data_IF_863370240736
#
_entry.id   IF_863370240736
#
_cell.length_a   1.000
_cell.length_b   1.000
_cell.length_c   1.000
_cell.angle_alpha   90.00
_cell.angle_beta   90.00
_cell.angle_gamma   90.00
#
_symmetry.space_group_name_H-M   'P 1'
#
loop_
_entity.id
_entity.type
_entity.pdbx_description
1 polymer ?
#
# COMPACT_ATOMS: atom_id res chain seq x y z
N UNK A 1 11.25 11.84 17.25
CA UNK A 1 12.11 12.66 16.43
C UNK A 1 12.30 11.31 15.93
N UNK A 2 11.84 11.10 14.20
CA UNK A 2 12.33 9.79 13.50
C UNK A 2 14.06 9.60 13.69
N UNK A 3 14.60 10.67 14.00
CA UNK A 3 15.58 10.23 13.03
C UNK A 3 17.01 9.72 13.93
N UNK A 4 16.79 8.86 15.44
CA UNK A 4 17.86 8.59 15.78
C UNK A 4 17.83 7.03 16.23
N UNK A 5 17.24 6.00 15.30
CA UNK A 5 17.42 4.86 14.87
C UNK A 5 17.43 3.99 13.48
N UNK A 6 18.37 3.27 13.54
CA UNK A 6 18.20 2.37 12.28
C UNK A 6 16.92 2.02 11.08
N UNK A 7 17.11 2.36 10.08
CA UNK A 7 16.39 2.01 9.47
C UNK A 7 15.01 1.69 9.31
N UNK A 8 13.42 1.95 8.46
CA UNK A 8 12.43 1.56 9.50
C UNK A 8 12.08 0.71 8.17
N UNK A 9 11.57 -0.95 8.29
CA UNK A 9 11.34 -1.98 7.51
C UNK A 9 9.85 -1.83 6.58
N UNK A 10 9.32 -1.54 7.45
CA UNK A 10 7.29 -1.37 6.55
C UNK A 10 7.27 -0.05 7.61
N UNK A 11 6.62 1.14 6.20
CA UNK A 11 5.90 2.03 6.78
C UNK A 11 4.28 1.45 6.56
N UNK A 12 3.30 2.02 7.27
CA UNK A 12 1.83 1.13 7.18
C UNK A 12 0.98 2.83 7.24
N UNK A 13 0.09 3.35 6.19
CA UNK A 13 -0.59 4.30 6.25
C UNK A 13 -1.78 3.74 7.02
N UNK A 14 -1.85 3.74 7.91
CA UNK A 14 -2.87 3.62 9.45
C UNK A 14 -4.00 4.21 8.74
N UNK A 15 -4.70 5.32 8.32
CA UNK A 15 -5.86 5.73 8.32
C UNK A 15 -6.15 5.20 7.00
N UNK A 16 -5.52 5.13 5.83
CA UNK A 16 -5.88 4.09 4.40
C UNK A 16 -6.44 2.84 5.22
N UNK A 17 -5.74 2.04 5.46
CA UNK A 17 -5.77 0.95 5.95
C UNK A 17 -6.89 0.46 6.98
N UNK A 18 -7.24 1.18 7.72
CA UNK A 18 -8.47 1.12 8.96
C UNK A 18 -9.45 1.64 8.13
N UNK A 19 -9.58 2.25 7.29
CA UNK A 19 -10.98 2.70 7.02
C UNK A 19 -11.55 1.73 5.32
N UNK A 20 -10.69 1.00 5.11
CA UNK A 20 -10.75 -0.17 3.99
C UNK A 20 -11.97 -0.86 3.90
N UNK A 21 -12.21 -1.37 5.31
CA UNK A 21 -13.24 -2.49 5.74
C UNK A 21 -14.48 -2.02 6.53
N UNK A 22 -14.92 -0.78 5.42
CA UNK A 22 -16.50 -0.95 5.85
C UNK A 22 -17.46 -1.81 5.61
N UNK A 23 -17.10 -3.29 6.17
CA UNK A 23 -18.00 -4.55 6.03
C UNK A 23 -19.06 -4.53 7.17
N UNK A 24 -18.83 -3.68 8.18
CA UNK A 24 -19.90 -3.43 9.31
C UNK A 24 -20.16 -1.70 8.92
N UNK A 25 -21.69 -1.43 8.49
CA UNK A 25 -22.26 0.09 8.45
C UNK A 25 -23.89 -0.26 9.25
N UNK A 26 -23.57 0.16 10.01
CA UNK A 26 -24.93 1.16 10.78
C UNK A 26 -25.72 1.94 9.72
N UNK A 27 -27.14 1.58 9.64
CA UNK A 27 -28.08 2.40 9.39
C UNK A 27 -28.61 3.60 10.18
N UNK A 28 -28.03 4.77 10.32
CA UNK A 28 -28.65 5.59 11.18
C UNK A 28 -30.26 6.40 10.50
N UNK A 29 -31.15 6.10 11.08
CA UNK A 29 -32.23 6.85 10.87
C UNK A 29 -32.43 8.16 11.43
N UNK A 30 -32.09 9.16 10.62
CA UNK A 30 -32.69 10.92 11.42
C UNK A 30 -34.32 11.08 11.12
N UNK A 31 -34.77 11.90 12.43
CA UNK A 31 -36.04 11.97 11.55
C UNK A 31 -36.01 13.26 11.26
N UNK A 32 -36.36 13.72 10.57
CA UNK A 32 -36.29 15.30 10.02
C UNK A 32 -38.03 15.88 10.28
N UNK A 33 -39.04 15.33 9.90
CA UNK A 33 -40.02 15.64 10.28
C UNK A 33 -40.64 14.25 11.51
N UNK A 34 -42.17 14.73 11.67
CA UNK A 34 -43.06 13.49 12.24
C UNK A 34 -43.31 12.45 10.96
N UNK A 35 -43.47 12.83 10.04
CA UNK A 35 -43.30 11.96 8.59
C UNK A 35 -42.53 11.26 8.24
N UNK A 36 -41.23 12.28 8.24
CA UNK A 36 -40.16 12.19 6.93
C UNK A 36 -38.76 12.02 7.27
N UNK A 37 -38.13 10.55 7.69
CA UNK A 37 -37.32 10.25 7.88
C UNK A 37 -36.09 10.39 7.13
N UNK A 38 -34.91 10.06 6.97
CA UNK A 38 -33.74 9.93 6.48
C UNK A 38 -32.78 8.71 6.73
N UNK A 39 -32.53 7.53 6.17
CA UNK A 39 -31.48 7.01 6.97
C UNK A 39 -30.56 6.73 5.73
N UNK A 40 -29.16 7.49 6.51
CA UNK A 40 -28.00 7.33 5.61
C UNK A 40 -26.84 5.85 6.80
N UNK A 41 -25.88 5.60 5.75
CA UNK A 41 -24.62 4.54 5.96
C UNK A 41 -24.10 5.72 6.45
N UNK A 42 -23.61 4.55 8.26
CA UNK A 42 -22.47 5.12 8.78
C UNK A 42 -21.42 4.02 9.10
N UNK A 43 -20.08 4.73 9.35
CA UNK A 43 -19.34 3.12 9.19
C UNK A 43 -19.13 2.69 10.73
N UNK A 44 -19.17 1.28 11.14
CA UNK A 44 -19.10 0.95 12.69
C UNK A 44 -18.00 1.18 13.08
N UNK A 45 -18.14 2.84 13.99
CA UNK A 45 -17.06 3.16 14.73
C UNK A 45 -16.23 1.98 15.55
N UNK A 46 -16.78 0.84 15.96
CA UNK A 46 -16.15 -0.26 16.54
C UNK A 46 -14.70 -1.35 15.90
N UNK A 47 -14.78 -1.19 14.14
CA UNK A 47 -13.88 -1.75 13.67
C UNK A 47 -12.99 -1.00 12.92
N UNK A 48 -12.44 0.17 13.06
CA UNK A 48 -11.23 0.82 12.45
C UNK A 48 -10.08 -0.21 12.51
N UNK A 49 -9.49 0.31 14.27
CA UNK A 49 -8.71 -0.47 15.14
C UNK A 49 -8.62 -2.10 14.84
N UNK A 50 -9.50 -3.13 14.58
CA UNK A 50 -9.81 -4.05 14.17
C UNK A 50 -9.12 -4.60 12.94
N UNK A 51 -9.64 -3.68 12.10
CA UNK A 51 -8.98 -3.79 10.37
C UNK A 51 -7.77 -3.81 10.72
N UNK A 52 -7.11 -2.60 11.14
CA UNK A 52 -5.33 -2.56 11.23
C UNK A 52 -4.51 -3.13 11.84
N UNK A 53 -5.04 -3.88 12.94
CA UNK A 53 -4.58 -4.88 13.84
C UNK A 53 -4.75 -5.99 13.16
N UNK A 54 -6.20 -6.50 12.93
CA UNK A 54 -6.15 -7.91 11.72
C UNK A 54 -5.52 -7.70 10.62
N UNK A 55 -5.03 -6.64 9.86
CA UNK A 55 -4.58 -6.59 8.59
C UNK A 55 -2.60 -6.91 8.70
N UNK A 56 -2.27 -6.32 9.76
CA UNK A 56 -1.06 -6.20 10.33
C UNK A 56 -0.46 -7.70 11.01
N UNK A 57 -1.82 -8.48 11.37
CA UNK A 57 -1.54 -9.96 11.69
C UNK A 57 -1.63 -10.82 10.70
N UNK A 58 -3.02 -10.96 9.78
CA UNK A 58 -3.42 -11.59 9.07
C UNK A 58 -2.09 -11.48 7.80
N UNK A 59 -1.53 -10.29 7.54
CA UNK A 59 -0.82 -10.08 6.35
C UNK A 59 0.91 -10.46 6.71
N UNK A 60 0.85 -11.16 8.02
CA UNK A 60 2.20 -11.64 8.89
C UNK A 60 3.58 -10.67 9.18
N UNK A 61 2.67 -9.08 9.29
CA UNK A 61 3.77 -8.21 9.03
C UNK A 61 4.81 -8.36 9.80
N UNK A 62 4.41 -8.67 11.50
CA UNK A 62 5.23 -9.05 12.56
C UNK A 62 6.38 -9.98 12.58
N UNK A 63 6.05 -11.49 12.25
CA UNK A 63 7.12 -11.96 11.53
C UNK A 63 8.04 -11.79 10.17
N UNK A 64 7.73 -10.81 9.35
CA UNK A 64 8.69 -9.88 8.36
C UNK A 64 9.37 -8.70 8.15
N UNK A 65 8.64 -8.06 9.40
CA UNK A 65 9.37 -6.58 9.78
C UNK A 65 10.10 -6.84 10.99
N UNK A 66 11.09 -6.40 11.42
CA UNK A 66 11.52 -5.94 12.76
C UNK A 66 11.48 -4.81 13.08
N UNK A 67 11.38 -3.51 12.21
CA UNK A 67 10.57 -2.52 12.30
C UNK A 67 8.97 -1.78 11.44
N UNK A 68 8.38 -1.62 12.40
CA UNK A 68 6.74 -1.17 11.55
C UNK A 68 6.99 0.05 12.42
N UNK A 69 6.89 1.14 11.11
CA UNK A 69 5.78 2.21 11.71
C UNK A 69 4.38 2.18 10.73
N UNK A 70 3.75 2.51 12.18
CA UNK A 70 2.24 3.02 11.61
C UNK A 70 2.04 5.00 11.81
N UNK A 71 1.73 4.98 10.34
CA UNK A 71 1.73 6.57 10.47
C UNK A 71 0.10 6.78 10.55
N UNK A 72 -0.54 8.10 11.67
CA UNK A 72 -1.67 7.86 11.49
C UNK A 72 -2.12 9.40 11.61
N UNK A 73 -3.44 9.56 12.24
CA UNK A 73 -4.20 10.56 12.55
C UNK A 73 -3.71 10.56 14.21
N UNK A 74 -4.19 11.91 14.68
CA UNK A 74 -3.97 11.95 16.52
C UNK A 74 -5.22 11.37 17.06
N UNK A 75 -6.53 11.33 16.29
CA UNK A 75 -8.04 10.82 16.49
C UNK A 75 -7.80 9.08 16.79
N UNK A 76 -7.03 8.64 16.25
CA UNK A 76 -6.47 7.03 16.51
C UNK A 76 -5.89 6.19 17.61
N UNK A 77 -5.39 7.48 18.18
CA UNK A 77 -4.75 7.76 19.42
C UNK A 77 -5.82 7.03 20.30
N UNK A 78 -7.40 7.41 20.45
CA UNK A 78 -8.56 7.46 21.34
C UNK A 78 -9.07 6.09 20.79
N UNK A 79 -8.72 5.09 19.57
CA UNK A 79 -9.05 4.08 19.33
C UNK A 79 -8.86 2.89 20.55
N UNK A 80 -9.89 2.40 21.02
CA UNK A 80 -9.58 0.76 22.08
C UNK A 80 -8.73 0.05 21.01
N UNK A 81 -7.59 -0.32 22.47
CA UNK A 81 -7.04 -1.26 22.20
C UNK A 81 -5.78 -1.10 21.11
N UNK A 82 -5.86 -0.47 20.31
CA UNK A 82 -5.00 0.37 19.27
C UNK A 82 -3.06 0.34 19.92
N UNK A 83 -2.84 1.29 20.62
CA UNK A 83 -1.68 1.72 20.95
C UNK A 83 -1.59 1.00 22.66
N UNK A 84 -2.25 -0.16 23.03
CA UNK A 84 -1.75 -1.67 23.61
C UNK A 84 -0.96 -2.76 22.84
N UNK A 85 -1.61 -2.79 21.47
CA UNK A 85 -1.49 -3.72 20.72
C UNK A 85 -0.05 -3.22 19.96
N UNK A 86 0.36 -2.11 19.62
CA UNK A 86 1.05 -1.42 19.06
C UNK A 86 2.74 -1.52 20.25
N UNK A 87 2.19 -0.95 21.50
CA UNK A 87 3.36 -1.37 22.25
C UNK A 87 3.81 -2.83 22.75
N UNK A 88 2.87 -3.75 22.90
CA UNK A 88 3.12 -4.93 23.19
C UNK A 88 4.02 -5.30 21.83
N UNK A 89 3.60 -5.14 20.26
CA UNK A 89 4.58 -5.97 19.63
C UNK A 89 5.32 -4.82 18.56
N UNK A 90 6.06 -3.95 19.73
CA UNK A 90 7.48 -2.79 19.15
C UNK A 90 6.63 -2.28 17.91
N UNK A 91 5.68 -2.06 17.55
CA UNK A 91 5.33 -0.93 16.97
C UNK A 91 5.50 1.02 17.05
N UNK A 92 5.88 1.02 16.75
CA UNK A 92 6.07 2.84 16.61
C UNK A 92 4.94 3.12 15.74
N UNK A 93 4.27 3.85 16.56
CA UNK A 93 3.13 5.25 15.96
C UNK A 93 3.43 6.73 15.88
N UNK A 94 3.40 7.73 14.76
CA UNK A 94 3.38 8.54 14.44
C UNK A 94 2.02 9.10 14.11
N UNK A 95 1.79 9.80 15.22
CA UNK A 95 0.57 10.46 14.63
C UNK A 95 0.53 12.07 14.31
N UNK A 96 -0.16 12.39 12.97
CA UNK A 96 0.06 13.54 12.61
C UNK A 96 -1.37 14.30 12.69
N UNK A 97 -1.22 15.88 12.54
CA UNK A 97 -2.92 16.67 13.26
C UNK A 97 -3.62 15.96 12.14
N UNK A 98 -4.66 16.12 12.84
CA UNK A 98 -6.09 15.51 12.01
C UNK A 98 -6.27 16.14 10.65
N UNK A 99 -5.74 17.61 10.46
CA UNK A 99 -6.57 18.32 9.74
C UNK A 99 -5.15 18.42 8.59
N UNK A 100 -4.11 17.74 8.84
CA UNK A 100 -2.87 17.60 7.64
C UNK A 100 -2.78 16.74 6.48
N UNK A 101 -1.95 16.44 5.60
CA UNK A 101 -2.12 16.11 4.68
C UNK A 101 -1.16 15.00 5.16
N UNK A 102 -1.31 13.72 4.95
CA UNK A 102 -0.67 12.31 5.92
C UNK A 102 0.11 11.43 5.36
N UNK A 103 0.06 11.94 4.00
CA UNK A 103 0.49 11.00 2.51
C UNK A 103 1.99 11.92 2.80
N UNK A 104 2.08 13.11 2.83
CA UNK A 104 3.95 13.22 3.03
C UNK A 104 4.69 13.03 3.98
N UNK A 105 4.18 12.40 4.96
CA UNK A 105 5.03 11.67 6.07
C UNK A 105 5.12 10.89 5.77
N UNK A 106 4.48 9.64 5.29
CA UNK A 106 4.18 8.54 5.06
C UNK A 106 5.15 8.04 3.83
N UNK A 107 5.18 8.69 2.74
CA UNK A 107 6.02 8.90 1.56
C UNK A 107 7.44 9.17 1.79
N UNK A 108 7.82 10.48 2.89
CA UNK A 108 9.17 10.87 3.60
C UNK A 108 8.97 9.62 4.08
N UNK A 109 8.77 8.99 5.60
CA UNK A 109 9.74 7.83 6.40
C UNK A 109 9.77 6.31 4.75
N UNK A 110 8.97 6.27 4.40
CA UNK A 110 9.12 5.14 3.03
C UNK A 110 10.48 5.31 2.20
N UNK A 111 11.21 6.81 2.15
CA UNK A 111 11.74 6.81 1.11
C UNK A 111 13.11 7.69 1.85
N UNK A 112 13.15 7.43 3.22
CA UNK A 112 14.67 7.03 4.11
C UNK A 112 15.42 5.75 4.18
N UNK A 113 14.86 4.77 3.40
CA UNK A 113 15.45 3.43 3.25
C UNK A 113 15.57 2.98 1.50
N UNK A 114 16.38 2.32 1.14
CA UNK A 114 15.84 1.86 -0.14
C UNK A 114 15.64 0.37 -0.21
N UNK A 115 15.55 -0.17 1.36
CA UNK A 115 14.27 -1.23 1.72
C UNK A 115 13.06 -1.26 1.96
N UNK A 116 12.41 -0.19 2.02
CA UNK A 116 11.25 0.22 3.15
C UNK A 116 10.51 -0.24 2.27
N UNK A 117 9.33 -1.23 2.25
CA UNK A 117 8.05 -1.08 2.23
C UNK A 117 6.87 -0.20 2.50
N UNK A 118 6.12 0.29 1.64
CA UNK A 118 5.12 1.29 2.01
C UNK A 118 3.78 0.33 2.22
N UNK A 119 2.97 0.50 2.94
CA UNK A 119 1.20 -0.47 2.73
C UNK A 119 0.70 0.66 2.89
N UNK A 120 -0.03 0.61 1.85
CA UNK A 120 -1.09 1.85 1.39
C UNK A 120 -1.89 1.44 0.22
N UNK A 121 -3.17 1.45 0.11
CA UNK A 121 -4.18 0.81 -0.98
C UNK A 121 -4.26 2.67 -1.96
N UNK A 122 -3.77 3.76 -1.22
CA UNK A 122 -3.63 4.74 -2.05
C UNK A 122 -2.87 4.34 -3.06
N UNK A 123 -3.43 5.42 -4.05
CA UNK A 123 -2.35 5.56 -5.97
C UNK A 123 -1.38 6.24 -5.60
N UNK A 124 -1.95 7.51 -4.59
CA UNK A 124 -0.78 8.67 -4.68
C UNK A 124 -1.27 9.63 -5.87
N UNK A 125 -2.17 9.75 -6.55
CA UNK A 125 -2.59 10.29 -7.60
C UNK A 125 -2.24 12.08 -7.53
N UNK A 126 -2.52 12.46 -6.60
CA UNK A 126 -2.38 13.80 -6.18
C UNK A 126 -1.28 14.21 -6.11
N UNK A 127 0.02 13.30 -5.68
CA UNK A 127 1.27 13.33 -5.73
C UNK A 127 1.82 13.67 -6.78
N UNK A 128 1.27 12.68 -7.95
CA UNK A 128 1.76 12.18 -9.02
C UNK A 128 1.31 13.53 -10.12
N UNK A 129 0.49 13.98 -9.94
CA UNK A 129 -0.06 15.04 -10.36
C UNK A 129 0.51 16.20 -10.46
N UNK A 130 1.48 16.76 -9.23
CA UNK A 130 2.16 17.62 -8.71
C UNK A 130 3.56 17.66 -9.46
N UNK A 131 3.72 16.64 -9.95
CA UNK A 131 5.27 16.46 -10.31
C UNK A 131 5.29 16.76 -11.66
N UNK A 132 6.70 17.53 -12.43
CA UNK A 132 7.20 17.20 -13.41
C UNK A 132 7.31 15.59 -14.28
N UNK A 133 6.97 15.06 -15.53
CA UNK A 133 7.64 13.99 -16.03
C UNK A 133 8.47 13.64 -15.48
N UNK A 134 9.82 13.88 -15.24
CA UNK A 134 10.53 13.21 -14.71
C UNK A 134 10.53 12.41 -13.40
N UNK A 135 10.02 13.48 -12.52
CA UNK A 135 9.86 13.05 -11.08
C UNK A 135 8.72 12.18 -11.44
N UNK A 136 7.52 12.33 -11.82
CA UNK A 136 6.39 11.42 -11.92
C UNK A 136 7.20 9.75 -12.33
N UNK A 137 7.26 9.66 -13.37
CA UNK A 137 8.66 8.15 -13.61
C UNK A 137 9.27 7.40 -12.44
N UNK A 138 10.05 8.69 -11.88
CA UNK A 138 10.70 8.22 -10.72
C UNK A 138 9.73 7.82 -9.72
N UNK A 139 8.90 8.61 -9.19
CA UNK A 139 7.78 8.07 -8.39
C UNK A 139 6.97 7.04 -8.56
N UNK A 140 6.54 6.66 -9.94
CA UNK A 140 5.71 5.26 -10.80
C UNK A 140 6.97 4.11 -10.60
N UNK A 141 7.91 4.16 -10.52
CA UNK A 141 8.88 3.08 -10.41
C UNK A 141 9.09 3.15 -9.05
N UNK A 142 8.91 3.88 -7.92
CA UNK A 142 9.43 3.42 -6.68
C UNK A 142 7.85 2.74 -6.09
N UNK A 143 6.81 3.22 -6.43
CA UNK A 143 5.70 3.08 -6.12
C UNK A 143 5.47 1.19 -6.23
N UNK A 144 5.93 0.96 -7.43
CA UNK A 144 5.81 -0.27 -8.11
C UNK A 144 6.70 -1.35 -7.52
N UNK A 145 7.45 -1.08 -6.65
CA UNK A 145 9.08 -1.66 -5.70
C UNK A 145 8.67 -1.69 -4.81
N UNK A 146 8.31 -0.60 -4.00
CA UNK A 146 8.04 -0.58 -2.66
C UNK A 146 6.84 -0.09 -1.82
N UNK A 147 5.80 -0.07 -2.90
CA UNK A 147 4.24 0.08 -2.44
C UNK A 147 3.51 -1.60 -2.34
N UNK A 148 3.33 -2.05 -0.99
CA UNK A 148 2.25 -3.17 -0.85
C UNK A 148 0.59 -2.63 -0.76
N UNK A 149 -0.01 -3.21 -1.63
CA UNK A 149 -1.49 -3.21 -1.56
C UNK A 149 -2.01 -4.39 -0.22
N UNK A 150 -3.19 -3.42 0.46
CA UNK A 150 -4.21 -4.78 0.81
C UNK A 150 -5.44 -5.28 0.18
N UNK A 151 -5.71 -6.60 0.11
CA UNK A 151 -6.31 -7.22 -0.47
C UNK A 151 -7.84 -6.75 0.23
N UNK A 152 -8.65 -6.37 -0.21
CA UNK A 152 -10.02 -5.43 0.86
C UNK A 152 -10.51 -7.12 1.37
N UNK A 153 -10.93 -8.32 0.91
CA UNK A 153 -11.35 -9.91 0.97
C UNK A 153 -11.15 -10.52 2.24
N UNK A 154 -8.92 -10.21 2.00
CA UNK A 154 -8.30 -11.62 2.83
C UNK A 154 -8.05 -10.63 3.85
N UNK A 155 -7.57 -9.44 3.59
CA UNK A 155 -7.01 -8.68 4.33
C UNK A 155 -5.44 -8.79 4.42
N UNK A 156 -4.69 -9.71 3.32
CA UNK A 156 -3.42 -10.13 3.10
C UNK A 156 -2.69 -9.15 2.31
N UNK A 157 -1.60 -8.58 2.20
CA UNK A 157 -0.76 -7.99 1.19
C UNK A 157 -0.31 -8.49 0.04
N UNK A 158 -0.79 -7.93 -0.65
CA UNK A 158 -0.06 -8.30 -2.13
C UNK A 158 1.38 -7.46 -1.73
N UNK A 159 2.21 -7.90 -2.02
CA UNK A 159 3.85 -7.18 -2.05
C UNK A 159 3.96 -7.18 -3.39
N UNK A 160 4.75 -5.89 -3.00
CA UNK A 160 5.19 -5.41 -4.63
C UNK A 160 6.60 -6.16 -5.17
N UNK A 161 6.53 -5.85 -6.32
CA UNK A 161 7.26 -6.48 -7.68
C UNK A 161 9.02 -6.15 -7.31
N UNK A 162 9.55 -7.67 -6.92
CA UNK A 162 10.97 -7.38 -6.69
C UNK A 162 11.83 -6.50 -7.91
N UNK A 163 12.46 -5.63 -7.72
CA UNK A 163 13.34 -4.62 -8.72
C UNK A 163 13.76 -5.34 -10.21
N UNK A 164 14.27 -6.87 -9.65
CA UNK A 164 14.60 -7.54 -10.78
C UNK A 164 13.79 -8.16 -11.49
N UNK A 165 12.57 -7.85 -10.93
CA UNK A 165 11.24 -8.12 -12.02
C UNK A 165 10.36 -6.98 -12.61
N UNK A 166 11.55 -5.79 -13.23
CA UNK A 166 10.96 -4.71 -13.94
C UNK A 166 11.47 -4.88 -15.62
N UNK A 167 11.16 -3.93 -16.56
CA UNK A 167 11.51 -4.21 -17.86
C UNK A 167 12.94 -4.04 -17.58
N UNK A 168 13.77 -4.58 -18.14
CA UNK A 168 15.35 -4.32 -17.74
C UNK A 168 16.06 -4.42 -18.84
N UNK A 169 17.37 -3.83 -19.25
CA UNK A 169 18.27 -4.28 -20.05
C UNK A 169 19.85 -4.63 -19.53
N UNK A 170 19.86 -6.20 -19.44
CA UNK A 170 20.86 -6.59 -19.61
C UNK A 170 21.77 -6.65 -20.61
N UNK A 171 22.66 -5.13 -20.31
CA UNK A 171 24.01 -5.25 -21.40
C UNK A 171 24.81 -6.07 -21.12
N UNK A 172 25.44 -6.95 -20.26
CA UNK A 172 26.27 -7.95 -19.90
C UNK A 172 25.83 -9.21 -21.04
N UNK A 173 24.30 -9.37 -21.07
CA UNK A 173 24.09 -10.87 -21.61
C UNK A 173 23.27 -10.04 -22.91
N UNK A 174 23.71 -8.85 -23.72
CA UNK A 174 23.25 -8.25 -24.53
C UNK A 174 21.08 -8.20 -24.89
N UNK A 175 20.89 -8.76 -23.85
CA UNK A 175 19.21 -9.04 -23.63
C UNK A 175 18.23 -8.21 -22.85
N UNK A 176 16.93 -7.99 -23.54
CA UNK A 176 16.33 -7.03 -22.82
C UNK A 176 14.92 -8.19 -22.45
N UNK A 177 14.56 -7.93 -21.30
CA UNK A 177 13.37 -8.09 -20.61
C UNK A 177 12.38 -7.25 -20.69
N UNK A 178 10.91 -7.79 -21.03
CA UNK A 178 9.84 -6.71 -21.16
C UNK A 178 8.75 -7.82 -20.52
N UNK A 179 7.97 -7.03 -19.39
CA UNK A 179 6.54 -7.58 -19.21
C UNK A 179 5.86 -7.51 -20.01
N UNK A 180 4.76 -8.63 -20.14
CA UNK A 180 4.13 -8.55 -21.38
C UNK A 180 2.24 -8.95 -20.36
N UNK A 181 1.82 -8.01 -20.66
CA UNK A 181 0.28 -7.80 -20.26
C UNK A 181 -0.50 -9.17 -21.09
N UNK A 182 -0.86 -10.13 -20.48
CA UNK A 182 -1.83 -11.43 -20.74
C UNK A 182 -3.16 -10.35 -21.09
N UNK A 183 -3.31 -9.76 -22.42
CA UNK A 183 -4.91 -8.92 -22.55
C UNK A 183 -6.27 -9.93 -22.19
N UNK A 184 -6.24 -11.14 -22.48
CA UNK A 184 -7.17 -12.36 -22.21
C UNK A 184 -7.16 -12.15 -20.81
N UNK A 185 -6.26 -12.31 -19.99
CA UNK A 185 -6.37 -12.70 -18.61
C UNK A 185 -7.03 -11.12 -17.75
N UNK A 186 -6.45 -9.88 -18.27
CA UNK A 186 -7.21 -8.69 -17.63
C UNK A 186 -8.97 -8.60 -17.23
N UNK A 187 -9.57 -9.69 -18.27
CA UNK A 187 -10.94 -9.65 -17.55
C UNK A 187 -11.49 -10.27 -16.75
N UNK A 188 -10.39 -11.04 -15.88
CA UNK A 188 -10.41 -11.79 -15.14
C UNK A 188 -10.22 -10.45 -13.39
N UNK A 189 -9.73 -9.39 -13.96
CA UNK A 189 -9.06 -8.39 -12.79
C UNK A 189 -9.86 -7.67 -12.09
N UNK A 190 -10.57 -8.17 -11.34
CA UNK A 190 -12.16 -6.83 -10.62
C UNK A 190 -11.18 -5.59 -10.22
N UNK A 191 -12.26 -4.61 -10.45
CA UNK A 191 -11.87 -3.08 -9.87
C UNK A 191 -11.24 -2.61 -8.46
N UNK A 192 -11.31 -4.13 -7.93
CA UNK A 192 -10.94 -4.26 -6.23
C UNK A 192 -9.88 -4.49 -6.18
N UNK A 193 -9.07 -5.11 -7.23
CA UNK A 193 -7.64 -5.88 -7.30
C UNK A 193 -6.53 -5.01 -7.53
N UNK A 194 -5.10 -5.70 -6.93
CA UNK A 194 -4.13 -4.68 -7.35
C UNK A 194 -3.88 -4.61 -8.76
N UNK A 195 -3.19 -3.63 -9.45
CA UNK A 195 -2.96 -2.77 -10.50
C UNK A 195 -2.32 -4.14 -11.29
N UNK A 196 -2.67 -4.89 -12.43
CA UNK A 196 -1.54 -5.69 -13.35
C UNK A 196 -0.22 -5.97 -12.85
N UNK A 197 0.19 -4.55 -13.12
CA UNK A 197 2.17 -4.72 -12.68
C UNK A 197 2.05 -5.10 -11.46
N UNK A 198 1.43 -4.79 -10.37
CA UNK A 198 1.68 -5.64 -9.55
C UNK A 198 1.54 -6.99 -8.97
N UNK A 199 0.95 -7.29 -9.95
CA UNK A 199 0.31 -8.72 -10.21
C UNK A 199 1.27 -9.74 -10.35
N UNK A 200 2.50 -10.31 -10.05
CA UNK A 200 3.52 -10.94 -10.93
C UNK A 200 2.82 -12.27 -11.97
N UNK A 201 1.78 -13.16 -11.24
CA UNK A 201 1.46 -14.50 -11.64
C UNK A 201 0.37 -13.82 -13.37
N UNK A 202 0.86 -12.36 -13.32
CA UNK A 202 -0.15 -11.88 -14.93
C UNK A 202 0.79 -11.50 -15.64
N UNK A 203 2.08 -11.66 -15.44
CA UNK A 203 2.97 -11.01 -16.58
C UNK A 203 3.69 -12.52 -16.74
N UNK A 204 3.69 -12.24 -18.39
CA UNK A 204 4.40 -13.25 -19.30
C UNK A 204 5.99 -12.29 -19.34
N UNK A 205 6.48 -12.73 -19.54
CA UNK A 205 8.06 -12.21 -20.25
C UNK A 205 8.62 -12.59 -21.46
N UNK A 206 8.90 -11.16 -22.47
CA UNK A 206 9.13 -11.55 -23.73
C UNK A 206 10.79 -11.37 -23.38
N UNK A 207 11.63 -12.32 -23.36
CA UNK A 207 13.53 -12.04 -23.47
C UNK A 207 13.29 -12.14 -24.87
N UNK A 208 13.83 -11.02 -25.28
CA UNK A 208 15.02 -10.33 -26.38
C UNK A 208 16.44 -10.35 -26.71
N UNK A 209 17.14 -11.42 -27.11
CA UNK A 209 18.15 -11.54 -27.17
C UNK A 209 19.29 -11.54 -28.22
N UNK A 210 20.40 -10.49 -29.19
CA UNK A 210 20.96 -10.97 -29.98
C UNK A 210 21.56 -12.03 -30.04
N UNK A 211 21.46 -12.93 -31.04
CA UNK A 211 22.22 -14.01 -31.45
C UNK A 211 23.67 -13.69 -31.30
N UNK A 212 24.52 -14.66 -30.88
CA UNK A 212 26.08 -14.58 -31.02
C UNK A 212 26.42 -14.64 -32.36
N UNK A 213 27.30 -13.98 -33.46
CA UNK A 213 27.89 -14.50 -34.53
C UNK A 213 28.83 -15.38 -34.16
N UNK A 214 28.22 -16.53 -34.75
CA UNK A 214 29.26 -17.72 -34.78
C UNK A 214 30.73 -16.93 -35.56
N UNK A 215 31.32 -17.11 -35.61
CA UNK A 215 32.68 -16.33 -35.71
C UNK A 215 32.83 -17.65 -36.78
N UNK A 216 32.81 -17.70 -38.23
CA UNK A 216 33.32 -18.70 -39.04
C UNK A 216 34.95 -18.76 -38.92
#
# INVERSE_FOLDING_TARGET
TIWTKKPIDCVIDGLNIAYRTSTGFNWIKQQLTEDVSRTYRVPKVENQSHTLINTIIRGNMLQQFKKILVVGKAHMLKWPGLMDFFRKNNIRFYSSFNNSKDDLFQLYASTLSPKTVLVTNDFLRDHLATLDESARTQLERWIDTHQAWICQKTLKPIWPTPYEKIASVDRERNCFHLPVIDFDQLETVGVTDPPPHLNSKALTWLCCRTANKVSE
#
